data_IF_211432652805
#
_entry.id   IF_211432652805
#
_cell.length_a   1.000
_cell.length_b   1.000
_cell.length_c   1.000
_cell.angle_alpha   90.00
_cell.angle_beta   90.00
_cell.angle_gamma   90.00
#
_symmetry.space_group_name_H-M   'P 1'
#
loop_
_entity.id
_entity.type
_entity.pdbx_description
1 polymer ?
#
# COMPACT_ATOMS: atom_id res chain seq x y z
N UNK A 1 12.53 -3.19 -13.32
CA UNK A 1 11.44 -2.26 -12.13
C UNK A 1 10.71 -3.68 -11.36
N UNK A 2 10.56 -3.30 -10.43
CA UNK A 2 9.64 -4.15 -9.76
C UNK A 2 8.21 -3.36 -9.45
N UNK A 3 6.74 -4.25 -9.39
CA UNK A 3 5.87 -3.77 -8.79
C UNK A 3 5.20 -4.66 -7.41
N UNK A 4 4.76 -3.73 -6.55
CA UNK A 4 4.45 -4.10 -5.15
C UNK A 4 3.41 -3.56 -5.67
N UNK A 5 1.93 -5.16 -5.11
CA UNK A 5 0.39 -4.66 -5.02
C UNK A 5 0.34 -5.35 -4.01
N UNK A 6 -0.56 -4.45 -2.90
CA UNK A 6 -1.20 -4.54 -2.04
C UNK A 6 -2.82 -4.46 -1.92
N UNK A 7 -3.32 -5.63 -1.50
CA UNK A 7 -5.29 -5.10 -1.27
C UNK A 7 -5.26 -5.63 0.02
N UNK A 8 -6.08 -4.10 0.29
CA UNK A 8 -6.61 -4.49 1.91
C UNK A 8 -8.21 -4.07 2.42
N UNK A 9 -8.25 -5.30 3.16
CA UNK A 9 -9.77 -5.68 3.49
C UNK A 9 -9.89 -5.07 4.65
N UNK A 10 -10.85 -4.06 5.32
CA UNK A 10 -10.95 -3.30 5.93
C UNK A 10 -11.70 -4.08 7.16
N UNK A 11 -12.14 -4.10 8.80
CA UNK A 11 -12.66 -4.44 9.38
C UNK A 11 -13.76 -3.32 9.47
N UNK A 12 -15.51 -3.93 10.03
CA UNK A 12 -16.33 -2.99 9.63
C UNK A 12 -16.20 -2.21 10.98
N UNK A 13 -16.39 -0.84 10.58
CA UNK A 13 -17.00 0.31 11.64
C UNK A 13 -15.21 0.69 11.83
N UNK A 14 -14.37 1.09 10.91
CA UNK A 14 -12.97 1.38 10.69
C UNK A 14 -12.82 3.17 10.90
N UNK A 15 -12.95 4.03 11.65
CA UNK A 15 -12.37 4.91 11.12
C UNK A 15 -12.20 5.44 10.06
N UNK A 16 -13.27 5.96 9.16
CA UNK A 16 -12.68 6.83 8.10
C UNK A 16 -11.57 8.30 7.77
N UNK A 17 -11.74 8.93 8.90
CA UNK A 17 -11.23 10.08 8.99
C UNK A 17 -9.88 9.61 9.17
N UNK A 18 -9.50 9.07 10.27
CA UNK A 18 -7.91 8.27 10.81
C UNK A 18 -7.13 7.38 9.35
N UNK A 19 -8.28 6.70 8.26
CA UNK A 19 -7.67 5.91 7.88
C UNK A 19 -7.10 6.84 6.70
N UNK A 20 -7.98 7.81 6.07
CA UNK A 20 -7.54 8.48 5.56
C UNK A 20 -6.60 9.25 5.74
N UNK A 21 -5.80 9.49 6.51
CA UNK A 21 -4.72 10.02 7.23
C UNK A 21 -3.39 9.55 6.92
N UNK A 22 -3.68 8.24 7.33
CA UNK A 22 -3.05 7.05 7.20
C UNK A 22 -2.52 6.85 5.67
N UNK A 23 -3.80 6.75 5.26
CA UNK A 23 -3.28 6.77 3.52
C UNK A 23 -2.23 7.50 2.88
N UNK A 24 -2.86 9.05 3.15
CA UNK A 24 -1.81 10.11 2.88
C UNK A 24 -0.85 10.33 3.23
N UNK A 25 -0.31 9.80 4.69
CA UNK A 25 1.26 9.35 5.22
C UNK A 25 1.52 8.21 3.93
N UNK A 26 1.14 7.38 3.54
CA UNK A 26 1.53 6.27 2.47
C UNK A 26 2.09 7.16 1.38
N UNK A 27 0.73 8.24 1.18
CA UNK A 27 1.45 8.61 -0.34
C UNK A 27 2.45 9.41 -0.07
N UNK A 28 2.85 9.95 0.84
CA UNK A 28 3.98 10.82 1.32
C UNK A 28 5.16 10.27 1.70
N UNK A 29 5.01 8.87 1.44
CA UNK A 29 6.53 8.27 1.67
C UNK A 29 7.60 8.70 0.60
N UNK A 30 8.82 8.95 0.71
CA UNK A 30 10.06 9.35 0.35
C UNK A 30 10.69 8.46 0.60
N UNK A 31 11.23 7.09 -0.27
CA UNK A 31 11.55 6.10 0.09
C UNK A 31 12.61 5.94 -1.69
N UNK A 32 14.30 6.28 -1.29
CA UNK A 32 15.10 5.69 -2.14
C UNK A 32 14.76 5.00 -3.07
N UNK A 33 14.38 5.15 -4.87
CA UNK A 33 14.31 4.29 -5.97
C UNK A 33 12.98 4.13 -5.74
N UNK A 34 12.27 4.27 -5.45
CA UNK A 34 10.21 4.95 -5.79
C UNK A 34 10.37 5.16 -7.07
N UNK A 35 9.52 5.03 -7.87
CA UNK A 35 9.23 5.17 -9.15
C UNK A 35 7.67 5.70 -9.17
N UNK A 36 6.95 5.02 -8.78
CA UNK A 36 5.57 5.22 -8.57
C UNK A 36 4.72 5.00 -7.42
N UNK A 37 3.87 5.70 -6.92
CA UNK A 37 3.04 4.91 -5.58
C UNK A 37 1.84 5.31 -5.53
N UNK A 38 0.82 4.65 -6.03
CA UNK A 38 -0.33 5.07 -5.92
C UNK A 38 -1.69 4.36 -4.69
N UNK A 39 -1.96 4.88 -3.93
CA UNK A 39 -3.29 4.81 -2.94
C UNK A 39 -4.36 4.61 -3.67
N UNK A 40 -5.44 3.56 -3.73
CA UNK A 40 -6.98 4.25 -4.50
C UNK A 40 -7.42 3.18 -3.51
N UNK A 41 -8.78 3.68 -3.17
CA UNK A 41 -10.01 3.35 -2.20
C UNK A 41 -11.29 2.63 -3.69
N UNK A 42 -11.64 1.31 -2.99
CA UNK A 42 -12.37 0.81 -4.28
C UNK A 42 -13.75 1.13 -4.37
N UNK A 43 -13.94 1.45 -5.55
CA UNK A 43 -15.21 2.58 -6.35
C UNK A 43 -16.95 1.40 -6.28
N UNK A 44 -16.39 0.28 -5.17
CA UNK A 44 -17.82 -0.39 -4.86
C UNK A 44 -18.50 -0.87 -6.40
N UNK A 45 -17.80 -0.93 -7.40
CA UNK A 45 -18.42 -1.71 -8.62
C UNK A 45 -18.99 -2.84 -9.06
N UNK A 46 -18.57 -3.52 -8.09
CA UNK A 46 -19.23 -5.15 -7.71
C UNK A 46 -18.78 -5.64 -6.17
N UNK A 47 -19.71 -6.59 -5.94
CA UNK A 47 -19.80 -7.63 -4.74
C UNK A 47 -18.36 -8.31 -4.61
N UNK A 48 -17.67 -8.35 -3.56
CA UNK A 48 -16.45 -9.32 -2.99
C UNK A 48 -15.03 -8.29 -3.04
N UNK A 49 -15.65 -6.94 -3.65
CA UNK A 49 -14.20 -6.45 -3.71
C UNK A 49 -13.49 -5.81 -2.57
N UNK A 50 -12.10 -5.66 -1.80
CA UNK A 50 -11.69 -5.38 -0.91
C UNK A 50 -11.80 -3.56 -0.57
N UNK A 51 -11.09 -3.17 0.61
CA UNK A 51 -11.50 -1.81 1.13
C UNK A 51 -10.53 -0.68 -0.05
N UNK A 52 -8.88 -1.02 -0.12
CA UNK A 52 -8.26 -0.41 -1.11
C UNK A 52 -7.30 -1.09 -1.20
N UNK A 53 -6.33 -0.46 -2.45
CA UNK A 53 -4.88 -0.78 -2.81
C UNK A 53 -4.25 0.05 -2.71
N UNK A 54 -2.62 -0.27 -2.38
CA UNK A 54 -1.59 0.38 -2.68
C UNK A 54 -1.03 -0.45 -4.11
N UNK A 55 -0.50 -0.05 -5.06
CA UNK A 55 0.30 -0.40 -5.97
C UNK A 55 1.88 0.80 -6.42
N UNK A 56 3.11 0.17 -6.12
CA UNK A 56 4.15 1.19 -6.41
C UNK A 56 4.90 0.22 -7.07
N UNK A 57 5.30 1.06 -8.06
CA UNK A 57 6.87 0.45 -8.42
C UNK A 57 8.22 0.90 -8.31
N UNK A 58 9.40 -0.07 -8.37
CA UNK A 58 10.27 0.70 -7.52
C UNK A 58 11.32 0.10 -8.43
N UNK A 59 12.67 0.91 -9.03
CA UNK A 59 13.65 0.42 -9.44
C UNK A 59 14.43 -1.01 -9.17
N UNK A 60 14.46 -1.47 -8.24
CA UNK A 60 14.80 -2.89 -8.29
C UNK A 60 14.40 -3.44 -6.95
N UNK A 61 14.89 -4.31 -6.51
CA UNK A 61 14.78 -5.49 -5.44
C UNK A 61 15.23 -5.00 -3.56
N UNK A 62 16.46 -3.35 -4.11
CA UNK A 62 16.58 -3.35 -3.27
C UNK A 62 16.02 -2.08 -2.65
N UNK A 63 15.34 -1.85 -3.61
CA UNK A 63 14.58 0.07 -3.62
C UNK A 63 13.48 -0.50 -2.68
N UNK A 64 12.54 -1.48 -3.14
CA UNK A 64 11.75 -2.19 -2.71
C UNK A 64 12.04 -2.47 -0.97
N UNK A 65 12.90 -3.68 -0.37
CA UNK A 65 13.48 -3.57 0.65
C UNK A 65 13.41 -2.74 1.51
N UNK A 66 14.54 -1.72 0.43
CA UNK A 66 14.48 -0.08 1.73
C UNK A 66 13.35 0.45 1.87
N UNK A 67 11.77 -0.04 1.40
CA UNK A 67 11.27 1.08 1.50
C UNK A 67 10.20 -0.02 2.71
N UNK A 68 10.55 -1.30 2.08
CA UNK A 68 9.48 -2.24 3.60
C UNK A 68 10.37 -2.09 4.81
N UNK A 69 11.64 -2.07 4.72
CA UNK A 69 12.07 -1.94 5.79
C UNK A 69 11.97 -0.45 6.85
N UNK A 70 11.86 0.74 5.89
CA UNK A 70 11.77 2.14 6.19
C UNK A 70 10.74 2.67 7.45
N UNK A 71 11.29 3.01 8.27
CA UNK A 71 10.68 3.37 9.97
C UNK A 71 9.08 4.24 9.30
N UNK A 72 9.42 5.22 9.25
CA UNK A 72 7.90 5.90 8.90
C UNK A 72 6.98 4.54 8.19
N UNK A 73 6.89 4.16 7.10
CA UNK A 73 6.26 2.96 6.50
C UNK A 73 5.93 2.05 7.22
N UNK A 74 6.69 1.44 8.37
CA UNK A 74 6.35 0.72 9.23
C UNK A 74 5.56 1.63 10.46
N UNK A 75 5.79 2.88 10.88
CA UNK A 75 4.62 3.10 11.60
C UNK A 75 3.71 3.40 11.03
N UNK A 76 3.25 3.57 9.78
CA UNK A 76 2.11 3.88 8.72
C UNK A 76 1.12 2.40 9.36
N UNK A 77 1.86 1.55 8.53
CA UNK A 77 1.47 0.20 8.56
C UNK A 77 0.70 -0.75 10.29
N UNK A 78 1.52 -0.21 11.62
CA UNK A 78 1.27 -0.27 12.59
C UNK A 78 -0.01 0.65 12.90
N UNK A 79 -0.17 1.79 12.44
CA UNK A 79 -1.13 2.82 12.95
C UNK A 79 -2.36 1.88 11.60
N UNK A 80 -2.32 1.54 10.64
CA UNK A 80 -3.43 1.01 9.82
C UNK A 80 -3.89 -0.65 10.33
N UNK A 81 -2.62 -1.06 11.26
CA UNK A 81 -3.22 -2.84 10.97
C UNK A 81 -4.45 -2.91 12.54
N UNK A 82 -4.64 -1.78 13.02
CA UNK A 82 -6.13 -2.43 13.71
C UNK A 82 -7.48 -2.32 13.33
N UNK A 83 -7.32 -1.97 11.80
CA UNK A 83 -8.59 -1.97 11.02
C UNK A 83 -8.40 -2.63 9.86
N UNK A 84 -7.05 -3.55 9.62
CA UNK A 84 -7.13 -4.51 8.63
C UNK A 84 -7.99 -6.13 9.08
N UNK A 85 -8.86 -6.33 8.27
CA UNK A 85 -9.31 -7.87 8.16
C UNK A 85 -8.40 -8.40 7.77
N UNK A 86 -8.06 -8.47 6.44
CA UNK A 86 -6.85 -9.13 5.56
C UNK A 86 -6.19 -8.24 4.58
N UNK A 87 -4.87 -9.07 4.57
CA UNK A 87 -3.64 -8.40 3.84
C UNK A 87 -3.55 -8.99 2.53
N UNK A 88 -3.82 -8.88 1.23
CA UNK A 88 -2.43 -9.88 0.40
C UNK A 88 -1.52 -8.74 -0.41
N UNK A 89 -0.59 -9.53 -0.64
CA UNK A 89 0.72 -9.04 -1.43
C UNK A 89 0.77 -9.69 -2.34
N UNK A 90 1.15 -9.00 -3.41
CA UNK A 90 2.16 -9.69 -4.68
C UNK A 90 3.68 -8.85 -4.70
N UNK A 91 4.37 -8.94 -4.94
CA UNK A 91 5.60 -8.54 -5.90
C UNK A 91 6.02 -9.30 -7.18
N UNK A 92 5.98 -8.28 -8.37
CA UNK A 92 6.80 -9.29 -9.87
C UNK A 92 7.70 -8.19 -10.33
N UNK A 93 8.18 -9.04 -11.39
CA UNK A 93 9.32 -7.95 -12.30
C UNK A 93 8.32 -7.32 -13.13
N UNK A 94 8.46 -6.24 -13.90
CA UNK A 94 7.82 -5.38 -14.76
C UNK A 94 8.23 -5.74 -16.01
N UNK A 95 7.98 -5.99 -17.24
CA UNK A 95 8.58 -6.63 -18.91
C UNK A 95 9.58 -4.88 -18.70
N UNK A 96 10.35 -5.97 -19.05
CA UNK A 96 11.81 -4.24 -19.83
C UNK A 96 10.43 -3.54 -21.24
N UNK A 97 10.58 -2.66 -21.55
CA UNK A 97 9.79 -1.89 -22.47
C UNK A 97 10.40 -0.68 -22.51
#
# INVERSE_FOLDING_TARGET
MIRNVVLVKLKAGYDAAELAKIQDGFRNLDCPGTLSYTVGDDLGLREGTWGFAIVADFQDVDSYRGYDQDAEHNRLRALLAPMVEQIARVQFKLPAG
#
